data_IF_777859589756
#
_entry.id   IF_777859589756
#
_cell.length_a   1.000
_cell.length_b   1.000
_cell.length_c   1.000
_cell.angle_alpha   90.00
_cell.angle_beta   90.00
_cell.angle_gamma   90.00
#
_symmetry.space_group_name_H-M   'P 1'
#
loop_
_entity.id
_entity.type
_entity.pdbx_description
1 polymer ?
#
# COMPACT_ATOMS: atom_id res chain seq x y z
N UNK A 1 -14.71 -6.43 44.29
CA UNK A 1 -14.84 -6.98 43.01
C UNK A 1 -15.45 -5.58 42.32
N UNK A 2 -14.27 -4.57 41.88
CA UNK A 2 -14.15 -4.90 40.33
C UNK A 2 -15.30 -3.83 38.96
N UNK A 3 -14.38 -2.84 38.63
CA UNK A 3 -13.38 -2.15 38.60
C UNK A 3 -13.93 -1.16 37.34
N UNK A 4 -13.52 0.10 37.89
CA UNK A 4 -13.60 0.93 36.94
C UNK A 4 -13.55 1.55 35.57
N UNK A 5 -14.22 1.35 34.62
CA UNK A 5 -13.45 1.41 32.98
C UNK A 5 -13.21 2.89 32.82
N UNK A 6 -12.00 3.32 32.78
CA UNK A 6 -11.37 4.46 32.72
C UNK A 6 -11.40 4.25 30.46
N UNK A 7 -12.12 4.96 30.42
CA UNK A 7 -11.94 4.98 28.41
C UNK A 7 -11.34 5.87 28.47
N UNK A 8 -9.64 5.24 27.77
CA UNK A 8 -8.67 5.96 27.51
C UNK A 8 -8.95 7.14 26.52
N UNK A 9 -9.09 8.19 26.22
CA UNK A 9 -9.31 9.15 25.55
C UNK A 9 -8.00 9.64 24.92
N UNK A 10 -7.02 8.64 23.74
CA UNK A 10 -5.93 8.40 23.60
C UNK A 10 -6.05 9.85 22.68
N UNK A 11 -5.79 11.08 22.68
CA UNK A 11 -4.99 11.95 21.75
C UNK A 11 -3.82 11.88 21.64
N UNK A 12 -3.01 10.95 20.54
CA UNK A 12 -1.56 10.89 20.37
C UNK A 12 -1.77 11.78 19.34
N UNK A 13 -0.64 12.70 19.58
CA UNK A 13 0.11 14.04 18.79
C UNK A 13 0.74 13.04 17.46
N UNK A 14 -0.02 13.04 16.59
CA UNK A 14 -0.02 12.12 15.31
C UNK A 14 1.09 12.45 14.48
N UNK A 15 2.72 11.48 15.07
CA UNK A 15 3.19 11.12 14.62
C UNK A 15 3.40 10.48 13.05
N UNK A 16 3.16 10.77 12.06
CA UNK A 16 2.32 11.21 10.72
C UNK A 16 2.88 10.06 10.13
N UNK A 17 3.82 9.07 10.80
CA UNK A 17 4.31 7.53 10.21
C UNK A 17 3.70 6.49 10.73
N UNK A 18 2.71 6.60 11.17
CA UNK A 18 1.95 5.12 11.12
C UNK A 18 1.23 4.62 9.73
N UNK A 19 1.26 3.15 9.87
CA UNK A 19 0.27 2.53 9.06
C UNK A 19 -1.39 2.91 8.79
N UNK A 20 -1.72 3.33 7.62
CA UNK A 20 -3.14 4.15 6.86
C UNK A 20 -3.74 3.14 6.24
N UNK A 21 -4.92 2.28 6.40
CA UNK A 21 -5.54 1.26 5.49
C UNK A 21 -6.31 2.01 4.47
N UNK A 22 -5.68 1.36 3.44
CA UNK A 22 -6.30 2.09 1.75
C UNK A 22 -7.40 1.47 1.48
N UNK A 23 -8.83 1.77 0.74
CA UNK A 23 -9.91 1.47 0.21
C UNK A 23 -8.62 0.36 -1.54
N UNK A 24 -8.99 -1.13 -1.75
CA UNK A 24 -8.27 -1.36 -3.14
C UNK A 24 -8.86 -1.19 -3.88
N UNK A 25 -10.03 -0.69 -4.27
CA UNK A 25 -10.41 0.04 -4.91
C UNK A 25 -10.45 1.78 -5.20
N UNK A 26 -9.53 1.85 -4.70
CA UNK A 26 -8.60 3.44 -4.94
C UNK A 26 -8.02 3.34 -6.36
N UNK A 27 -8.20 4.56 -7.29
CA UNK A 27 -7.86 4.82 -8.14
C UNK A 27 -6.44 4.82 -8.16
N UNK A 28 -5.53 5.55 -6.89
CA UNK A 28 -4.79 5.97 -6.84
C UNK A 28 -3.93 4.42 -6.72
N UNK A 29 -4.75 3.56 -5.62
CA UNK A 29 -3.79 2.47 -5.47
C UNK A 29 -3.35 1.44 -6.55
N UNK A 30 -4.31 1.37 -7.61
CA UNK A 30 -4.38 0.92 -8.56
C UNK A 30 -3.45 1.60 -10.13
N UNK A 31 -3.16 2.93 -9.75
CA UNK A 31 -2.27 3.35 -10.62
C UNK A 31 -0.77 3.26 -10.13
N UNK A 32 -0.49 3.45 -8.84
CA UNK A 32 0.58 3.00 -8.02
C UNK A 32 0.79 1.49 -8.38
N UNK A 33 -0.23 0.82 -8.21
CA UNK A 33 0.63 -0.66 -8.57
C UNK A 33 0.70 -1.04 -9.90
N UNK A 34 0.41 -0.20 -11.04
CA UNK A 34 0.31 -0.53 -12.44
C UNK A 34 1.78 -0.17 -12.87
N UNK A 35 1.85 1.27 -12.00
CA UNK A 35 3.19 2.24 -12.62
C UNK A 35 4.75 1.16 -11.83
N UNK A 36 4.29 0.67 -10.59
CA UNK A 36 5.58 -0.09 -9.96
C UNK A 36 5.73 -1.72 -11.07
N UNK A 37 4.25 -2.37 -11.50
CA UNK A 37 4.52 -3.46 -12.07
C UNK A 37 5.36 -3.02 -13.39
N UNK A 38 4.72 -2.17 -14.25
CA UNK A 38 5.82 -1.45 -15.20
C UNK A 38 6.78 -1.43 -14.89
N UNK A 39 7.39 -0.92 -14.09
CA UNK A 39 9.13 -0.59 -14.24
C UNK A 39 10.21 -2.09 -13.85
N UNK A 40 9.05 -3.19 -13.47
CA UNK A 40 9.55 -4.29 -13.22
C UNK A 40 9.14 -5.71 -15.08
N UNK A 41 9.01 -4.73 -15.81
CA UNK A 41 8.08 -5.01 -17.12
C UNK A 41 7.46 -6.17 -16.76
N UNK A 42 6.92 -5.94 -15.57
CA UNK A 42 4.97 -6.93 -15.71
C UNK A 42 3.66 -6.10 -16.20
N UNK A 43 3.33 -6.55 -16.69
CA UNK A 43 2.23 -6.01 -17.68
C UNK A 43 1.29 -7.08 -17.15
N UNK A 44 0.50 -6.77 -16.01
CA UNK A 44 -1.03 -7.81 -15.86
C UNK A 44 -2.24 -7.41 -16.94
N UNK A 45 -2.68 -8.69 -17.32
CA UNK A 45 -3.86 -8.95 -17.59
C UNK A 45 -4.78 -9.03 -16.56
N UNK A 46 -5.93 -8.24 -16.28
CA UNK A 46 -7.25 -7.78 -15.00
C UNK A 46 -6.21 -7.95 -13.66
N UNK A 47 -5.67 -6.76 -13.27
CA UNK A 47 -4.80 -6.86 -12.47
C UNK A 47 -6.42 -6.23 -10.98
N UNK A 48 -5.94 -7.08 -9.93
CA UNK A 48 -7.44 -6.99 -8.64
C UNK A 48 -5.99 -6.51 -7.56
N UNK A 49 -6.45 -5.36 -7.01
CA UNK A 49 -5.85 -5.28 -5.83
C UNK A 49 -6.78 -6.21 -4.34
N UNK A 50 -6.26 -6.63 -3.81
CA UNK A 50 -6.91 -7.53 -2.54
C UNK A 50 -6.89 -6.83 -1.56
N UNK A 51 -5.65 -6.11 -1.24
CA UNK A 51 -5.62 -5.25 0.26
C UNK A 51 -4.50 -3.47 0.20
N UNK A 52 -4.71 -2.85 0.36
CA UNK A 52 -3.49 -1.96 0.30
C UNK A 52 -3.36 -1.12 1.52
N UNK A 53 -2.08 -0.68 1.99
CA UNK A 53 -1.86 -0.11 3.13
C UNK A 53 -0.76 0.96 3.25
N UNK A 54 -0.57 2.36 3.80
CA UNK A 54 0.68 3.36 3.17
C UNK A 54 0.92 4.05 4.59
N UNK A 55 2.05 4.77 4.32
CA UNK A 55 2.81 4.84 5.20
C UNK A 55 3.98 6.23 4.86
N UNK A 56 3.15 7.52 5.39
CA UNK A 56 4.48 8.68 5.50
C UNK A 56 5.47 8.39 5.72
N UNK A 57 7.07 8.10 4.62
CA UNK A 57 8.25 8.06 5.39
C UNK A 57 8.86 9.01 4.35
N UNK A 58 9.95 8.70 3.32
CA UNK A 58 10.53 9.99 2.89
C UNK A 58 9.63 10.09 1.33
N UNK A 59 8.39 10.33 1.30
CA UNK A 59 7.25 10.39 0.53
C UNK A 59 6.37 9.03 0.13
N UNK A 60 5.50 8.69 -0.25
CA UNK A 60 4.65 7.30 0.92
C UNK A 60 4.59 5.81 -0.13
N UNK A 61 5.05 5.24 1.06
CA UNK A 61 4.80 3.58 0.80
C UNK A 61 3.78 3.10 0.90
N UNK A 62 3.76 2.45 0.20
CA UNK A 62 2.00 1.01 -0.24
C UNK A 62 2.91 -0.08 0.31
N UNK A 63 2.05 -0.93 0.76
CA UNK A 63 2.04 -2.48 1.17
C UNK A 63 1.14 -2.80 0.25
N UNK A 64 1.17 -3.19 -0.76
CA UNK A 64 -0.41 -3.40 -1.89
C UNK A 64 -0.31 -5.17 -2.23
N UNK A 65 -1.43 -5.53 -1.32
CA UNK A 65 -1.93 -7.12 -1.74
C UNK A 65 -2.43 -7.21 -2.96
N UNK A 66 -1.55 -7.72 -3.93
CA UNK A 66 -3.03 -7.79 -5.58
C UNK A 66 -2.33 -9.24 -6.42
N UNK A 67 -3.59 -9.45 -7.19
CA UNK A 67 -3.02 -10.66 -8.19
C UNK A 67 -4.08 -10.46 -9.50
N UNK A 68 -3.62 -10.79 -9.90
CA UNK A 68 -3.67 -11.05 -11.95
C UNK A 68 -4.08 -11.85 -12.86
N UNK A 69 -4.32 -12.26 -13.99
CA UNK A 69 -4.38 -13.19 -15.18
C UNK A 69 -3.13 -13.41 -15.44
N UNK A 70 -2.63 -14.60 -15.60
CA UNK A 70 -4.03 -16.20 -16.03
C UNK A 70 -4.06 -17.14 -14.67
N UNK A 71 -3.57 -16.09 -13.24
CA UNK A 71 -3.32 -16.71 -12.20
C UNK A 71 -3.90 -15.80 -11.13
N UNK A 72 -5.26 -15.77 -10.92
CA UNK A 72 -6.06 -15.17 -10.07
C UNK A 72 -5.95 -15.82 -8.53
N UNK A 73 -4.88 -17.22 -8.26
CA UNK A 73 -4.99 -18.01 -7.16
C UNK A 73 -3.43 -17.38 -6.84
N UNK A 74 -2.80 -16.92 -7.33
CA UNK A 74 -1.34 -16.25 -6.65
C UNK A 74 -1.60 -14.96 -6.29
N UNK A 75 -1.68 -14.65 -5.09
CA UNK A 75 -1.10 -13.50 -4.34
C UNK A 75 0.18 -13.04 -4.31
N UNK A 76 0.51 -11.96 -4.78
CA UNK A 76 1.84 -11.44 -5.00
C UNK A 76 1.91 -10.19 -3.75
N UNK A 77 2.88 -9.78 -3.16
CA UNK A 77 3.11 -8.50 -2.36
C UNK A 77 3.95 -7.92 -3.18
N UNK A 78 3.72 -6.82 -3.39
CA UNK A 78 3.96 -5.39 -3.91
C UNK A 78 4.19 -4.37 -2.50
N UNK A 79 5.38 -3.66 -2.66
CA UNK A 79 5.75 -2.78 -2.08
C UNK A 79 6.67 -1.99 -2.63
N UNK A 80 6.18 -0.14 -2.63
CA UNK A 80 5.88 0.82 -3.26
C UNK A 80 6.49 1.77 -3.13
N UNK A 81 7.75 2.62 -2.95
CA UNK A 81 8.01 3.67 -2.50
C UNK A 81 7.25 4.93 -3.09
N UNK A 82 6.44 6.36 -3.29
CA UNK A 82 5.80 6.96 -4.40
C UNK A 82 6.40 8.29 -3.60
N UNK A 83 7.41 8.47 -4.82
CA UNK A 83 8.42 10.33 -4.42
C UNK A 83 8.02 10.92 -5.57
N UNK A 84 7.23 11.58 -5.87
CA UNK A 84 6.18 12.48 -7.05
C UNK A 84 7.87 13.37 -7.75
N UNK A 85 8.53 14.06 -6.73
CA UNK A 85 9.57 15.03 -7.06
C UNK A 85 11.12 13.99 -7.62
N UNK A 86 10.97 12.92 -7.50
CA UNK A 86 12.33 12.23 -8.18
C UNK A 86 11.58 12.22 -9.50
N UNK A 87 12.81 11.94 -10.72
CA UNK A 87 12.83 11.97 -11.78
C UNK A 87 12.49 10.17 -11.94
N UNK A 88 12.67 9.09 -11.67
CA UNK A 88 11.56 8.11 -11.11
C UNK A 88 11.30 8.19 -9.58
N UNK A 89 9.90 8.49 -9.98
CA UNK A 89 8.75 8.75 -9.21
C UNK A 89 8.40 7.76 -7.76
N UNK A 90 8.54 6.19 -8.70
CA UNK A 90 8.20 5.00 -8.10
C UNK A 90 9.63 4.02 -7.77
N UNK A 91 9.46 3.79 -6.79
CA UNK A 91 10.86 2.78 -6.00
C UNK A 91 10.37 1.55 -5.40
N UNK A 92 10.38 0.36 -6.50
CA UNK A 92 9.81 -1.05 -6.00
C UNK A 92 11.30 -1.43 -4.93
N UNK A 93 10.76 -1.41 -3.73
CA UNK A 93 11.25 -2.40 -2.52
C UNK A 93 11.18 -3.76 -2.49
N UNK A 94 10.00 -4.42 -2.46
CA UNK A 94 10.01 -5.88 -2.77
C UNK A 94 8.53 -6.25 -3.39
N UNK A 95 9.02 -7.26 -3.92
CA UNK A 95 7.84 -8.04 -4.87
C UNK A 95 7.93 -9.47 -4.52
N UNK A 96 7.24 -10.32 -4.42
CA UNK A 96 6.88 -11.93 -4.43
C UNK A 96 5.70 -12.24 -4.96
#
# INVERSE_FOLDING_TARGET
MLALLLTLCSVSGALLGGWTDRDPDDPEILRVAKEALSQMTICPVSLQVLSARSQVVEGIKYDINLTYAPDFNKVHELVVVSQPWKEDPYEVLSYT
#
